data_IF_764542595547
#
_entry.id   IF_764542595547
#
_cell.length_a   1.000
_cell.length_b   1.000
_cell.length_c   1.000
_cell.angle_alpha   90.00
_cell.angle_beta   90.00
_cell.angle_gamma   90.00
#
_symmetry.space_group_name_H-M   'P 1'
#
loop_
_entity.id
_entity.type
_entity.pdbx_description
1 polymer ?
#
# COMPACT_ATOMS: atom_id res chain seq x y z
N UNK A 1 5.73 3.41 0.93
CA UNK A 1 6.81 4.76 0.29
C UNK A 1 8.31 4.76 1.22
N UNK A 2 8.03 4.32 2.47
CA UNK A 2 9.60 4.69 3.79
C UNK A 2 10.54 3.51 2.87
N UNK A 3 9.89 2.09 2.73
CA UNK A 3 10.82 0.57 2.63
C UNK A 3 11.72 1.00 1.28
N UNK A 4 10.65 1.51 0.24
CA UNK A 4 11.32 1.97 -0.73
C UNK A 4 12.39 2.67 -0.60
N UNK A 5 12.22 3.72 0.22
CA UNK A 5 13.74 5.02 0.05
C UNK A 5 14.22 4.25 0.69
N UNK A 6 14.62 3.73 2.13
CA UNK A 6 15.45 2.83 2.66
C UNK A 6 15.89 1.97 1.79
N UNK A 7 15.18 1.33 1.20
CA UNK A 7 16.30 0.33 0.23
C UNK A 7 17.03 1.30 -1.02
N UNK A 8 16.52 1.64 -1.26
CA UNK A 8 17.40 2.77 -1.93
C UNK A 8 18.58 3.76 -1.75
N UNK A 9 18.38 4.42 -0.73
CA UNK A 9 19.44 4.88 0.38
C UNK A 9 20.52 4.25 0.78
N UNK A 10 20.46 2.33 0.73
CA UNK A 10 21.06 1.40 1.09
C UNK A 10 21.84 1.11 0.06
N UNK A 11 21.09 1.14 -0.90
CA UNK A 11 22.12 1.00 -2.17
C UNK A 11 22.81 1.93 -2.40
N UNK A 12 22.02 3.33 -2.71
CA UNK A 12 23.08 4.57 -3.04
C UNK A 12 24.33 4.26 -2.08
N UNK A 13 24.61 4.26 -0.69
CA UNK A 13 25.63 4.08 0.03
C UNK A 13 26.65 2.57 -0.45
N UNK A 14 25.81 1.79 -1.30
CA UNK A 14 26.64 0.39 -1.11
C UNK A 14 27.69 0.73 -2.85
N UNK A 15 27.30 2.13 -3.53
CA UNK A 15 27.64 2.68 -4.79
C UNK A 15 26.65 1.51 -5.67
N UNK A 16 25.57 1.55 -5.66
CA UNK A 16 24.65 0.12 -6.60
C UNK A 16 23.66 0.79 -6.70
N UNK A 17 22.51 0.89 -7.79
CA UNK A 17 21.72 0.96 -8.37
C UNK A 17 20.68 0.18 -7.98
N UNK A 18 19.03 0.60 -7.36
CA UNK A 18 18.43 0.18 -6.75
C UNK A 18 17.26 -0.44 -7.65
N UNK A 19 16.23 -1.57 -7.27
CA UNK A 19 15.91 -1.85 -8.16
C UNK A 19 14.51 -1.48 -8.49
N UNK A 20 13.97 -1.50 -9.00
CA UNK A 20 12.24 -0.94 -9.64
C UNK A 20 11.59 -0.54 -8.62
N UNK A 21 11.05 0.07 -8.33
CA UNK A 21 10.35 0.37 -6.92
C UNK A 21 8.64 -0.18 -7.23
N UNK A 22 8.17 -1.19 -6.52
CA UNK A 22 7.05 -1.55 -6.15
C UNK A 22 6.35 -1.37 -5.11
N UNK A 23 5.16 -0.74 -4.70
CA UNK A 23 3.93 -0.07 -3.80
C UNK A 23 2.60 -0.22 -3.69
N UNK A 24 1.97 -0.39 -2.07
CA UNK A 24 0.52 -0.75 -2.62
C UNK A 24 0.44 0.28 -1.41
N UNK A 25 -1.11 0.07 -1.56
CA UNK A 25 -2.09 1.31 -0.54
C UNK A 25 -3.06 0.24 -1.04
N UNK A 26 -3.66 0.37 0.85
CA UNK A 26 -5.17 0.30 0.85
C UNK A 26 -5.35 0.92 2.17
N UNK A 27 -6.74 1.87 1.85
CA UNK A 27 -7.16 2.60 3.15
C UNK A 27 -8.32 2.00 2.85
N UNK A 28 -9.21 1.94 4.52
CA UNK A 28 -10.59 0.91 5.00
C UNK A 28 -10.55 2.55 5.75
N UNK A 29 -12.78 2.65 5.21
CA UNK A 29 -13.18 3.78 6.30
C UNK A 29 -14.47 2.56 6.59
N UNK A 30 -14.57 2.90 8.02
CA UNK A 30 -15.76 2.30 8.54
C UNK A 30 -16.91 3.11 8.89
N UNK A 31 -18.13 2.51 8.18
CA UNK A 31 -19.09 3.23 7.80
C UNK A 31 -20.38 3.52 8.76
N UNK A 32 -20.24 2.09 9.49
CA UNK A 32 -21.12 2.10 10.71
C UNK A 32 -20.16 1.87 11.75
N UNK A 33 -20.99 0.85 12.64
CA UNK A 33 -20.28 0.64 13.65
C UNK A 33 -19.73 -0.62 13.72
N UNK A 34 -20.64 -1.57 12.70
CA UNK A 34 -19.80 -2.86 11.98
C UNK A 34 -19.19 -3.19 10.35
N UNK A 35 -19.83 -2.26 9.83
CA UNK A 35 -19.42 -2.47 8.60
C UNK A 35 -18.51 -1.38 8.17
N UNK A 36 -17.48 -2.09 7.14
CA UNK A 36 -16.20 -1.38 6.37
C UNK A 36 -16.20 -1.27 5.01
N UNK A 37 -15.64 -0.39 4.21
CA UNK A 37 -15.74 -0.41 2.82
C UNK A 37 -14.05 0.22 2.68
N UNK A 38 -13.30 -0.26 1.92
CA UNK A 38 -11.88 -0.18 1.41
C UNK A 38 -11.77 0.23 -0.10
N UNK A 39 -10.89 0.89 -0.14
CA UNK A 39 -9.94 1.38 -1.49
C UNK A 39 -8.42 0.83 -1.61
N UNK A 40 -8.20 0.00 -2.63
CA UNK A 40 -6.96 -0.75 -2.94
C UNK A 40 -5.96 -0.67 -4.24
N UNK A 41 -5.31 -0.65 -4.18
CA UNK A 41 -4.59 -0.32 -5.53
C UNK A 41 -2.43 -0.77 -5.00
N UNK A 42 -2.20 -1.24 -6.22
CA UNK A 42 -0.71 -1.56 -6.41
C UNK A 42 -0.41 -0.82 -7.26
N UNK A 43 1.06 -0.21 -7.06
CA UNK A 43 1.81 1.31 -8.20
C UNK A 43 2.88 0.45 -8.41
N UNK A 44 3.37 0.48 -9.53
CA UNK A 44 4.76 0.93 -10.09
C UNK A 44 5.40 2.08 -10.68
N UNK A 45 6.57 2.65 -10.83
CA UNK A 45 7.37 2.87 -11.48
C UNK A 45 7.26 2.93 -13.38
N UNK A 46 6.49 3.87 -13.97
CA UNK A 46 6.74 3.79 -14.94
C UNK A 46 8.06 4.69 -15.77
N UNK A 47 9.32 4.21 -16.60
CA UNK A 47 10.55 4.81 -16.53
C UNK A 47 10.02 5.83 -17.70
N UNK A 48 9.51 5.42 -18.84
CA UNK A 48 8.88 6.00 -19.95
C UNK A 48 7.99 7.42 -19.57
N UNK A 49 7.11 7.01 -18.66
CA UNK A 49 6.56 8.09 -18.39
C UNK A 49 6.96 9.10 -17.57
N UNK A 50 8.28 8.53 -16.69
CA UNK A 50 8.66 9.34 -15.19
C UNK A 50 7.78 9.50 -14.61
N UNK A 51 6.84 8.82 -14.06
CA UNK A 51 5.95 8.60 -12.49
C UNK A 51 4.98 7.53 -12.43
N UNK A 52 4.85 7.36 -11.38
CA UNK A 52 4.48 6.23 -10.74
C UNK A 52 2.94 5.76 -10.93
N UNK A 53 2.91 4.80 -11.36
CA UNK A 53 1.54 4.65 -12.52
C UNK A 53 0.81 3.08 -11.58
N UNK A 54 -0.86 3.32 -11.43
CA UNK A 54 -1.51 1.99 -10.74
C UNK A 54 -0.78 0.88 -11.64
N UNK A 55 -0.86 -0.28 -10.87
CA UNK A 55 -0.64 -1.97 -12.44
C UNK A 55 -1.87 -2.39 -13.07
N UNK A 56 -1.75 -2.26 -14.36
CA UNK A 56 -3.16 -2.49 -15.31
C UNK A 56 -4.19 -3.24 -14.52
N UNK A 57 -5.22 -3.19 -14.00
CA UNK A 57 -6.68 -3.89 -13.52
C UNK A 57 -5.96 -4.35 -11.83
N UNK A 58 -5.73 -3.36 -11.11
CA UNK A 58 -4.79 -3.70 -9.52
C UNK A 58 -5.24 -2.59 -9.02
N UNK A 59 -6.25 -1.73 -9.17
CA UNK A 59 -7.31 -0.82 -8.24
C UNK A 59 -8.32 -1.58 -8.22
N UNK A 60 -9.42 -1.46 -7.09
CA UNK A 60 -10.16 -1.35 -6.85
C UNK A 60 -10.77 -0.85 -5.53
N UNK A 61 -12.31 -0.63 -5.71
CA UNK A 61 -13.03 -0.68 -4.43
C UNK A 61 -13.49 -2.04 -3.80
N UNK A 62 -13.86 -1.98 -2.62
CA UNK A 62 -14.77 -3.09 -2.35
C UNK A 62 -16.08 -3.10 -2.62
N UNK A 63 -16.91 -4.12 -2.92
CA UNK A 63 -17.80 -3.63 -3.67
C UNK A 63 -19.06 -3.85 -3.64
N UNK A 64 -19.22 -3.79 -1.85
CA UNK A 64 -20.14 -3.43 -1.39
C UNK A 64 -19.43 -3.26 0.52
N UNK A 65 -20.39 -2.42 1.02
CA UNK A 65 -19.99 -2.33 2.59
C UNK A 65 -20.26 -4.03 3.10
N UNK A 66 -19.05 -4.28 4.43
CA UNK A 66 -19.56 -5.10 4.73
C UNK A 66 -18.75 -5.58 6.18
N UNK A 67 -19.34 -6.88 7.10
CA UNK A 67 -18.23 -6.99 8.52
C UNK A 67 -17.28 -7.11 7.98
N UNK A 68 -16.97 -8.58 7.53
CA UNK A 68 -15.48 -9.06 7.24
C UNK A 68 -14.49 -7.70 6.47
N UNK A 69 -15.31 -6.37 6.26
CA UNK A 69 -14.08 -5.09 5.86
C UNK A 69 -13.82 -4.40 7.16
N UNK A 70 -14.71 -4.61 8.22
CA UNK A 70 -14.33 -3.92 9.20
C UNK A 70 -13.32 -4.30 10.21
N UNK A 71 -13.35 -5.77 10.00
CA UNK A 71 -12.59 -6.62 11.09
C UNK A 71 -11.26 -6.55 10.11
N UNK A 72 -11.15 -6.84 8.96
CA UNK A 72 -9.74 -6.39 8.25
C UNK A 72 -9.05 -5.06 8.44
N UNK A 73 -10.03 -4.34 8.73
CA UNK A 73 -9.48 -3.03 8.80
C UNK A 73 -8.49 -2.48 10.18
N UNK A 74 -9.04 -3.63 11.38
CA UNK A 74 -9.08 -3.23 12.06
C UNK A 74 -7.52 -4.07 12.59
N UNK A 75 -7.19 -5.54 11.26
CA UNK A 75 -6.30 -6.02 11.40
C UNK A 75 -4.96 -5.42 10.94
N UNK A 76 -5.65 -4.93 9.61
CA UNK A 76 -4.76 -3.91 9.30
C UNK A 76 -3.76 -2.64 9.87
N UNK A 77 -5.08 -1.96 10.79
CA UNK A 77 -4.34 -0.86 11.67
C UNK A 77 -3.15 -1.92 13.19
N UNK A 78 -3.53 -2.86 13.65
CA UNK A 78 -2.76 -3.59 14.53
C UNK A 78 -1.29 -4.09 13.40
N UNK A 79 -1.29 -4.56 12.42
CA UNK A 79 -0.17 -5.13 11.67
C UNK A 79 0.71 -4.00 11.24
N UNK A 80 0.15 -2.81 10.94
CA UNK A 80 1.07 -1.50 9.89
C UNK A 80 1.22 -0.71 11.34
N UNK A 81 0.85 -0.73 12.39
CA UNK A 81 1.35 0.12 13.81
C UNK A 81 2.70 -0.68 13.99
N UNK A 82 2.40 -2.65 14.29
CA UNK A 82 3.40 -3.08 14.61
C UNK A 82 4.61 -3.08 13.33
N UNK A 83 4.30 -3.14 12.41
CA UNK A 83 5.29 -2.33 11.54
C UNK A 83 5.99 -1.27 11.74
N UNK A 84 5.42 -0.70 11.65
CA UNK A 84 6.18 0.87 12.00
C UNK A 84 6.79 1.10 13.24
N UNK A 85 6.30 0.93 14.37
CA UNK A 85 6.44 1.05 15.46
C UNK A 85 7.59 -0.04 16.50
N UNK A 86 7.54 -1.18 16.08
CA UNK A 86 7.81 -2.33 16.72
C UNK A 86 8.78 -2.99 16.21
#
# INVERSE_FOLDING_TARGET
MGKVCGYAVHNALLDKDPPSPSMINTCYSLVSQDEGISVSAVYKHDKNKNKIVTVKDASGVSPNRSEIIAYNAWDWAQAIWYDMLT
#
